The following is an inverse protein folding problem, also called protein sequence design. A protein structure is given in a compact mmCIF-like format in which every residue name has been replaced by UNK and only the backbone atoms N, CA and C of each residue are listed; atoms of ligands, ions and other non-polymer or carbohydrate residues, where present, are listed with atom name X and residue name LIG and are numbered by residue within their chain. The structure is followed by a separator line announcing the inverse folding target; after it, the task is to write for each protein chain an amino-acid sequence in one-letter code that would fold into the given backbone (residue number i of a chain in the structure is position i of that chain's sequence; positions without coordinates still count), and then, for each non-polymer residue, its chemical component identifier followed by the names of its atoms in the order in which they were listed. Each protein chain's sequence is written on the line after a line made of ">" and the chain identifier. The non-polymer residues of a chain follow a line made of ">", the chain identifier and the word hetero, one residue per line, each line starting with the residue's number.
data_IF_773795768368
#
_entry.id   IF_773795768368
#
_cell.length_a   1.000
_cell.length_b   1.000
_cell.length_c   1.000
_cell.angle_alpha   90.00
_cell.angle_beta   90.00
_cell.angle_gamma   90.00
#
_symmetry.space_group_name_H-M   'P 1'
#
loop_
_entity.id
_entity.type
_entity.pdbx_description
1 polymer ?
#
# COMPACT_ATOMS: atom_id res chain seq x y z
N UNK A 1 3.94 -2.22 15.32
CA UNK A 1 4.30 -1.60 14.03
C UNK A 1 2.36 -2.08 13.38
N UNK A 2 2.35 -3.00 12.27
CA UNK A 2 1.09 -2.38 11.86
C UNK A 2 -0.52 -2.19 12.63
N UNK A 3 -0.39 -2.51 13.51
CA UNK A 3 -1.69 -1.57 14.59
C UNK A 3 -1.49 -0.33 14.98
N UNK A 4 -0.05 0.35 14.95
CA UNK A 4 -0.18 1.75 15.22
C UNK A 4 -0.34 2.13 14.46
N UNK A 5 0.29 1.71 12.47
CA UNK A 5 -0.16 2.79 10.85
C UNK A 5 -1.68 2.32 11.52
N UNK A 6 -2.53 1.62 11.57
CA UNK A 6 -4.00 1.50 11.29
C UNK A 6 -4.40 2.68 12.38
N UNK A 7 -4.23 2.51 13.33
CA UNK A 7 -4.86 3.49 14.40
C UNK A 7 -4.20 5.25 14.21
N UNK A 8 -2.87 5.11 13.66
CA UNK A 8 -2.63 6.66 13.09
C UNK A 8 -3.65 7.15 11.63
N UNK A 9 -3.62 5.73 10.83
CA UNK A 9 -4.38 6.03 9.86
C UNK A 9 -6.07 6.51 9.98
N UNK A 10 -6.67 5.65 10.85
CA UNK A 10 -8.05 5.91 11.82
C UNK A 10 -8.13 7.11 12.20
N UNK A 11 -6.93 7.97 12.76
CA UNK A 11 -6.75 9.05 13.29
C UNK A 11 -7.27 10.20 12.46
N UNK A 12 -6.25 10.16 11.27
CA UNK A 12 -6.00 10.69 10.05
C UNK A 12 -7.34 10.86 8.89
N UNK A 13 -8.17 9.77 9.22
CA UNK A 13 -8.86 9.33 8.07
C UNK A 13 -10.60 10.32 8.78
N UNK A 14 -10.41 10.21 9.90
CA UNK A 14 -11.31 11.08 10.67
C UNK A 14 -11.90 12.99 10.37
N UNK A 15 -10.34 13.40 10.09
CA UNK A 15 -10.24 14.95 9.92
C UNK A 15 -10.37 15.21 8.65
N UNK A 16 -9.80 13.97 7.46
CA UNK A 16 -9.59 13.77 6.19
C UNK A 16 -10.55 12.63 5.63
N UNK A 17 -11.52 12.83 4.59
CA UNK A 17 -12.60 12.03 3.73
C UNK A 17 -11.86 11.84 2.51
N UNK A 18 -11.01 12.43 2.26
CA UNK A 18 -10.05 12.12 0.48
C UNK A 18 -9.37 11.06 1.51
N UNK A 19 -8.64 10.25 2.10
CA UNK A 19 -7.65 9.76 2.84
C UNK A 19 -8.49 8.35 2.22
N UNK A 20 -8.17 7.25 1.80
CA UNK A 20 -8.94 6.01 1.05
C UNK A 20 -7.16 5.18 1.70
N UNK A 21 -8.00 4.00 1.77
CA UNK A 21 -7.22 2.28 2.48
C UNK A 21 -7.51 1.72 0.98
N UNK A 22 -6.62 1.32 0.38
CA UNK A 22 -6.97 -0.30 -0.15
C UNK A 22 -6.00 -1.58 0.53
N UNK A 23 -6.70 -2.80 0.17
CA UNK A 23 -6.34 -3.85 0.24
C UNK A 23 -6.13 -4.80 -0.94
N UNK A 24 -5.77 -5.73 -0.95
CA UNK A 24 -5.50 -7.07 -2.12
C UNK A 24 -6.13 -8.18 -1.26
N UNK A 25 -7.05 -8.41 -0.67
CA UNK A 25 -7.77 -9.36 0.27
C UNK A 25 -6.89 -9.94 1.26
N UNK A 26 -6.09 -9.09 2.33
CA UNK A 26 -5.14 -9.49 3.12
C UNK A 26 -5.23 -8.70 4.29
N UNK A 27 -4.38 -8.74 5.50
CA UNK A 27 -4.66 -7.91 6.24
C UNK A 27 -5.46 -8.25 7.59
N UNK A 28 -5.89 -9.32 7.44
CA UNK A 28 -6.37 -10.01 8.36
C UNK A 28 -6.20 -9.70 9.60
N UNK A 29 -7.25 -9.59 10.87
CA UNK A 29 -6.90 -9.29 12.31
C UNK A 29 -6.51 -7.70 12.52
N UNK A 30 -6.39 -6.43 11.49
CA UNK A 30 -5.65 -5.10 11.43
C UNK A 30 -6.40 -4.41 11.05
N UNK A 31 -6.98 -4.71 9.25
CA UNK A 31 -7.84 -3.61 9.08
C UNK A 31 -8.67 -3.66 8.75
N UNK A 32 -9.65 -4.67 9.56
CA UNK A 32 -11.23 -4.48 9.84
C UNK A 32 -11.48 -3.34 10.56
N UNK A 33 -10.98 -3.15 11.77
CA UNK A 33 -11.28 -1.53 12.54
C UNK A 33 -11.51 -0.44 11.76
N UNK A 34 -10.43 0.11 10.73
CA UNK A 34 -10.35 0.63 9.44
C UNK A 34 -11.38 0.46 8.78
N UNK A 35 -11.96 -0.60 8.13
CA UNK A 35 -13.35 -1.07 7.03
C UNK A 35 -14.55 -0.36 7.52
N UNK A 36 -14.38 -0.93 9.26
CA UNK A 36 -16.31 -0.56 9.74
C UNK A 36 -16.53 0.53 9.66
N UNK A 37 -15.25 1.45 10.18
CA UNK A 37 -15.30 3.22 10.81
C UNK A 37 -15.71 3.87 9.71
N UNK A 38 -15.36 3.77 8.21
CA UNK A 38 -14.17 4.17 7.24
C UNK A 38 -15.53 3.57 5.99
N UNK A 39 -16.56 2.95 5.66
CA UNK A 39 -16.51 1.93 4.98
C UNK A 39 -16.36 2.89 3.36
N UNK A 40 -16.59 3.80 3.62
CA UNK A 40 -16.28 4.63 1.66
C UNK A 40 -15.29 4.63 1.67
N UNK A 41 -14.08 4.86 2.66
CA UNK A 41 -13.10 4.86 2.58
C UNK A 41 -11.50 3.90 2.37
N UNK A 42 -12.74 2.97 2.10
CA UNK A 42 -12.20 1.01 2.66
C UNK A 42 -12.26 0.39 1.24
N UNK A 43 -11.30 0.07 0.18
CA UNK A 43 -11.51 -0.95 -0.57
C UNK A 43 -10.74 -1.69 -0.23
N UNK A 44 -11.76 -3.38 -0.74
CA UNK A 44 -10.68 -4.43 -0.84
C UNK A 44 -10.98 -4.73 -2.71
N UNK A 45 -9.83 -4.62 -2.97
CA UNK A 45 -9.77 -4.81 -4.70
C UNK A 45 -9.48 -6.27 -4.86
N UNK A 46 -9.12 -7.49 -4.26
CA UNK A 46 -9.03 -8.60 -4.15
C UNK A 46 -8.13 -8.81 -4.52
N UNK A 47 -7.60 -10.39 -4.52
CA UNK A 47 -6.12 -10.63 -5.31
C UNK A 47 -5.83 -10.47 -6.44
N UNK A 48 -5.63 -9.18 -6.72
CA UNK A 48 -5.25 -8.43 -8.17
C UNK A 48 -4.22 -6.98 -8.00
N UNK A 49 -3.15 -7.27 -7.38
CA UNK A 49 -2.48 -6.01 -7.50
C UNK A 49 -1.78 -5.03 -8.33
N UNK A 50 -2.06 -5.55 -9.79
CA UNK A 50 -1.56 -4.23 -10.62
C UNK A 50 -2.94 -3.49 -10.37
N UNK A 51 -4.23 -4.40 -10.36
CA UNK A 51 -5.38 -3.36 -11.03
C UNK A 51 -5.68 -2.52 -9.79
N UNK A 52 -5.32 -2.80 -8.29
CA UNK A 52 -4.98 -2.31 -7.15
C UNK A 52 -4.53 -1.02 -7.50
N UNK A 53 -3.40 -1.22 -7.89
CA UNK A 53 -2.48 -0.13 -8.61
C UNK A 53 -2.90 0.78 -9.47
N UNK A 54 -3.50 0.34 -10.06
CA UNK A 54 -4.03 1.03 -11.30
C UNK A 54 -5.23 2.40 -10.97
N UNK A 55 -5.89 1.63 -9.48
CA UNK A 55 -7.12 1.82 -9.04
C UNK A 55 -6.71 2.85 -8.59
N UNK A 56 -5.77 2.38 -7.52
CA UNK A 56 -4.92 3.72 -6.24
C UNK A 56 -4.63 5.14 -7.56
N UNK A 57 -4.43 5.43 -8.53
CA UNK A 57 -3.35 5.85 -9.05
C UNK A 57 -4.74 7.16 -10.03
N UNK A 58 -5.75 6.12 -10.27
CA UNK A 58 -6.71 7.02 -10.71
C UNK A 58 -7.64 7.84 -9.25
N UNK A 59 -7.91 6.47 -8.32
CA UNK A 59 -8.33 7.38 -7.69
C UNK A 59 -7.28 8.96 -6.57
N UNK A 60 -5.98 8.80 -7.11
CA UNK A 60 -4.94 9.84 -6.33
C UNK A 60 -5.53 10.57 -7.22
N UNK A 61 -5.60 10.71 -8.98
CA UNK A 61 -5.52 11.61 -10.16
C UNK A 61 -7.33 12.56 -9.63
N UNK A 62 -8.05 12.33 -8.48
CA UNK A 62 -9.11 12.65 -7.86
C UNK A 62 -8.89 12.95 -6.61
N UNK A 63 -7.77 13.65 -6.37
CA UNK A 63 -7.16 14.64 -5.31
C UNK A 63 -7.47 13.55 -4.03
N UNK A 64 -7.56 12.46 -3.94
CA UNK A 64 -7.53 11.69 -2.84
C UNK A 64 -6.04 10.97 -2.79
N UNK A 65 -5.71 10.57 -1.07
CA UNK A 65 -4.44 10.37 -0.67
C UNK A 65 -4.99 8.45 -0.72
N UNK A 66 -4.37 8.22 -1.27
CA UNK A 66 -3.91 6.44 -0.98
C UNK A 66 -3.76 6.04 -0.71
N UNK A 67 -3.70 4.83 0.34
CA UNK A 67 -2.92 3.72 0.99
C UNK A 67 -3.18 2.38 0.78
N UNK A 68 -1.82 2.40 0.10
CA UNK A 68 -2.07 0.96 -0.59
C UNK A 68 -1.55 -0.42 0.33
N UNK A 69 -2.25 -1.06 0.94
CA UNK A 69 -1.28 -1.79 1.82
C UNK A 69 -1.51 -3.15 1.56
N UNK A 70 -0.07 -3.80 1.80
CA UNK A 70 -0.10 -5.66 1.21
C UNK A 70 1.68 -6.00 1.75
N UNK A 71 1.39 -7.06 1.61
CA UNK A 71 2.63 -7.74 1.83
C UNK A 71 4.03 -7.19 0.93
N UNK A 72 5.13 -7.07 1.17
CA UNK A 72 6.20 -6.35 0.47
C UNK A 72 6.47 -6.92 -0.99
N UNK A 73 6.82 -7.67 -1.23
CA UNK A 73 6.86 -8.58 -2.48
C UNK A 73 5.44 -8.22 -3.04
N UNK A 74 4.51 -8.24 -3.00
CA UNK A 74 3.22 -8.34 -4.21
C UNK A 74 3.03 -6.75 -4.72
N UNK A 75 3.09 -5.69 -3.61
CA UNK A 75 2.61 -5.08 -4.80
C UNK A 75 3.86 -3.92 -5.32
N UNK A 76 5.23 -4.35 -4.74
CA UNK A 76 6.64 -3.63 -5.59
C UNK A 76 6.74 -4.33 -6.69
N UNK A 77 6.51 -6.14 -6.52
CA UNK A 77 7.10 -6.48 -8.17
C UNK A 77 6.06 -6.61 -8.86
N UNK A 78 5.05 -7.34 -8.12
CA UNK A 78 3.72 -7.30 -9.27
C UNK A 78 3.93 -6.60 -10.13
N UNK A 79 3.80 -4.98 -9.18
CA UNK A 79 3.12 -3.64 -9.56
C UNK A 79 4.24 -2.97 -10.07
N UNK A 80 5.40 -3.17 -10.47
CA UNK A 80 6.56 -2.45 -10.63
C UNK A 80 6.08 -1.21 -11.89
N UNK A 81 5.46 -2.18 -13.01
CA UNK A 81 5.32 -1.27 -14.10
C UNK A 81 4.21 0.06 -13.95
N UNK A 82 3.29 -0.34 -13.16
CA UNK A 82 2.16 0.30 -12.73
C UNK A 82 2.64 1.42 -11.68
N UNK A 83 3.55 0.94 -10.89
CA UNK A 83 4.16 2.33 -9.80
C UNK A 83 4.88 3.40 -11.10
N UNK A 84 5.72 2.30 -11.71
CA UNK A 84 6.17 2.98 -12.74
C UNK A 84 5.64 4.49 -13.46
N UNK A 85 4.83 3.84 -14.14
CA UNK A 85 4.24 4.66 -15.18
C UNK A 85 3.07 5.21 -14.56
N UNK A 86 1.87 5.04 -13.71
CA UNK A 86 0.97 5.64 -13.15
C UNK A 86 1.28 6.48 -11.44
N UNK A 87 2.01 6.17 -10.95
CA UNK A 87 2.36 6.66 -9.60
C UNK A 87 3.31 7.28 -9.64
N UNK A 88 4.64 7.06 -10.07
CA UNK A 88 5.92 7.67 -9.82
C UNK A 88 6.15 9.13 -10.93
N UNK A 89 5.78 8.50 -11.88
CA UNK A 89 5.72 9.43 -13.18
C UNK A 89 4.57 10.83 -12.85
N UNK A 90 3.37 9.91 -12.55
CA UNK A 90 2.22 11.63 -12.65
C UNK A 90 2.87 12.47 -10.98
N UNK A 91 3.48 11.43 -10.11
CA UNK A 91 3.86 12.49 -8.52
C UNK A 91 2.67 11.98 -7.95
N UNK A 92 1.65 10.78 -8.02
CA UNK A 92 0.84 11.18 -7.60
C UNK A 92 0.77 10.84 -5.92
N UNK A 93 0.01 11.18 -4.94
CA UNK A 93 -0.13 11.01 -3.37
C UNK A 93 -0.91 9.66 -3.15
N UNK A 94 -0.19 8.43 -3.70
CA UNK A 94 -0.13 7.09 -3.50
C UNK A 94 1.16 6.65 -2.37
N UNK A 95 0.47 6.39 -1.46
CA UNK A 95 1.61 5.69 -0.17
C UNK A 95 1.14 4.29 -0.45
N UNK A 96 2.67 3.54 -1.07
CA UNK A 96 2.63 1.99 -0.76
C UNK A 96 3.06 1.43 0.43
N UNK A 97 1.91 0.65 1.44
CA UNK A 97 2.38 0.42 2.53
C UNK A 97 2.48 -1.46 2.81
N UNK A 98 4.31 -1.56 2.70
CA UNK A 98 4.74 -2.67 2.31
C UNK A 98 4.67 -3.12 3.78
N UNK A 99 3.96 -4.48 4.47
CA UNK A 99 3.91 -5.21 5.35
C UNK A 99 5.54 -6.44 5.29
N UNK A 100 5.98 -7.11 6.30
CA UNK A 100 6.75 -7.82 6.51
C UNK A 100 8.05 -7.59 5.43
N UNK A 101 8.80 -6.74 5.97
CA UNK A 101 10.42 -6.53 5.29
C UNK A 101 11.09 -7.81 5.35
N UNK A 102 12.16 -7.55 4.67
CA UNK A 102 13.04 -8.63 4.28
C UNK A 102 12.45 -10.20 4.62
N UNK A 103 12.73 -11.14 5.45
CA UNK A 103 12.83 -12.43 5.41
C UNK A 103 11.35 -12.35 6.84
N UNK A 104 10.69 -11.63 7.23
CA UNK A 104 9.85 -11.69 8.36
C UNK A 104 8.60 -13.39 8.08
N UNK A 105 8.59 -13.02 6.96
CA UNK A 105 7.25 -14.13 6.85
C UNK A 105 8.10 -15.51 6.36
N UNK A 106 9.47 -15.38 7.02
CA UNK A 106 9.85 -17.21 7.07
C UNK A 106 9.83 -17.92 6.62
N UNK A 107 9.25 -19.34 6.87
CA UNK A 107 9.47 -20.35 6.02
C UNK A 107 8.31 -20.42 4.68
N UNK A 108 7.36 -19.04 4.53
CA UNK A 108 6.64 -19.05 3.49
C UNK A 108 7.83 -18.91 2.06
N UNK A 109 9.14 -18.59 2.59
CA UNK A 109 10.02 -18.64 1.65
C UNK A 109 10.14 -17.11 0.94
N UNK A 110 10.71 -17.40 -0.64
CA UNK A 110 11.17 -16.53 -1.18
C UNK A 110 10.23 -15.35 -1.64
N UNK A 111 9.05 -16.30 -2.10
CA UNK A 111 7.69 -15.47 -2.77
C UNK A 111 6.99 -14.42 -2.19
N UNK A 112 7.01 -14.54 -0.41
CA UNK A 112 6.89 -13.53 0.70
C UNK A 112 7.87 -12.42 1.05
N UNK A 113 9.17 -13.02 1.06
CA UNK A 113 10.34 -12.13 1.08
C UNK A 113 10.44 -11.44 0.67
N UNK A 114 10.81 -9.57 1.42
CA UNK A 114 10.93 -8.64 0.62
C UNK A 114 12.48 -7.72 0.54
N UNK A 115 13.01 -8.27 0.02
CA UNK A 115 14.67 -8.34 0.10
C UNK A 115 15.40 -7.80 -0.95
N UNK A 116 14.52 -7.50 -1.91
CA UNK A 116 14.94 -6.76 -3.08
C UNK A 116 14.18 -5.49 -3.51
N UNK A 117 13.25 -5.39 -2.83
CA UNK A 117 12.29 -3.81 -3.11
C UNK A 117 12.75 -2.91 -2.80
N UNK A 118 13.70 -2.66 -2.03
CA UNK A 118 14.48 -1.20 -1.68
C UNK A 118 15.17 -1.11 -3.33
N UNK A 119 15.81 -2.04 -3.58
CA UNK A 119 16.53 -1.74 -4.68
C UNK A 119 15.82 -1.19 -6.01
N UNK A 120 14.67 -2.01 -6.01
CA UNK A 120 13.71 -2.02 -7.28
C UNK A 120 13.20 -0.41 -6.90
N UNK A 121 12.52 -0.10 -5.72
CA UNK A 121 11.98 1.01 -5.58
C UNK A 121 12.42 2.50 -5.65
N UNK A 122 13.89 2.55 -5.27
CA UNK A 122 14.73 3.23 -5.70
C UNK A 122 15.57 3.67 -6.97
N UNK A 123 14.98 2.98 -7.70
CA UNK A 123 15.15 3.26 -9.11
C UNK A 123 13.69 4.56 -9.77
N UNK A 124 13.01 4.08 -8.87
CA UNK A 124 11.44 5.62 -9.20
C UNK A 124 12.16 6.70 -8.56
N UNK A 125 11.98 7.83 -9.54
CA UNK A 125 12.89 9.18 -8.87
C UNK A 125 12.16 10.22 -8.50
N UNK A 126 10.97 9.96 -8.08
CA UNK A 126 10.13 10.60 -7.29
C UNK A 126 9.13 9.71 -6.30
N UNK A 127 9.96 8.49 -5.81
CA UNK A 127 9.38 7.83 -4.81
C UNK A 127 10.61 8.38 -3.45
N UNK A 128 9.31 8.65 -2.26
CA UNK A 128 9.87 8.53 -1.21
C UNK A 128 10.45 7.15 -0.03
N UNK A 129 11.55 6.76 0.05
CA UNK A 129 11.40 4.98 1.03
C UNK A 129 11.35 5.37 2.52
N UNK A 130 11.12 5.00 3.12
CA UNK A 130 10.93 5.42 4.74
C UNK A 130 10.38 3.64 5.06
N UNK A 131 11.78 3.86 6.06
CA UNK A 131 11.75 2.62 6.55
C UNK A 131 11.28 2.82 7.70
N UNK A 132 10.64 2.56 8.74
CA UNK A 132 9.61 2.17 10.27
C UNK A 132 10.56 1.36 10.83
N UNK A 133 11.15 1.80 11.97
CA UNK A 133 11.58 0.47 13.05
C UNK A 133 10.64 1.11 14.52
#
# INVERSE_FOLDING_TARGET
>A
MRKIFIEELIFAAKRNKKIILMVNDLGFGVVEKFANLFPKQFINAGVAEQNMMGMAAGLAMDNNHVFVYSIGNFPTFRCAEQIRNDIDYHNLPVTIVNVGSGISYGNLGYSHHSIQDYALMRAMPNLLIAVCS
#
